data_IF_403912373511
#
_entry.id   IF_403912373511
#
_cell.length_a   1.000
_cell.length_b   1.000
_cell.length_c   1.000
_cell.angle_alpha   90.00
_cell.angle_beta   90.00
_cell.angle_gamma   90.00
#
_symmetry.space_group_name_H-M   'P 1'
#
loop_
_entity.id
_entity.type
_entity.pdbx_description
1 polymer ?
#
# COMPACT_ATOMS: atom_id res chain seq x y z
N UNK A 1 -26.41 5.14 36.21
CA UNK A 1 -24.96 4.37 35.00
C UNK A 1 -24.94 5.44 34.49
N UNK A 2 -23.27 5.33 34.25
CA UNK A 2 -22.54 6.81 33.76
C UNK A 2 -22.03 5.89 32.14
N UNK A 3 -22.32 6.87 31.23
CA UNK A 3 -21.93 6.40 29.78
C UNK A 3 -20.35 6.24 29.74
N UNK A 4 -20.17 4.96 29.37
CA UNK A 4 -18.38 5.06 29.60
C UNK A 4 -18.06 5.81 28.36
N UNK A 5 -17.30 6.90 28.21
CA UNK A 5 -16.80 7.69 27.71
C UNK A 5 -15.62 7.00 26.35
N UNK A 6 -16.17 7.00 25.28
CA UNK A 6 -15.23 5.99 24.41
C UNK A 6 -13.89 6.20 24.73
N UNK A 7 -13.06 5.45 24.84
CA UNK A 7 -11.72 6.59 24.73
C UNK A 7 -11.09 6.35 23.22
N UNK A 8 -10.38 7.42 22.99
CA UNK A 8 -10.17 8.04 21.76
C UNK A 8 -8.95 6.44 20.90
N UNK A 9 -8.88 5.67 19.76
CA UNK A 9 -8.62 5.18 19.30
C UNK A 9 -6.79 4.94 19.55
N UNK A 10 -6.28 4.89 20.33
CA UNK A 10 -4.69 4.64 20.43
C UNK A 10 -3.79 4.84 18.75
N UNK A 11 -4.52 4.75 18.08
CA UNK A 11 -3.98 3.86 17.03
C UNK A 11 -3.51 5.23 16.29
N UNK A 12 -1.91 5.54 15.82
CA UNK A 12 -1.31 6.45 15.58
C UNK A 12 -1.79 7.05 13.97
N UNK A 13 -2.75 6.50 12.99
CA UNK A 13 -2.94 6.56 11.42
C UNK A 13 -3.83 6.52 11.50
N UNK A 14 -4.41 7.53 12.14
CA UNK A 14 -6.41 7.54 11.66
C UNK A 14 -7.32 7.09 10.53
N UNK A 15 -6.64 7.29 9.84
CA UNK A 15 -7.64 7.14 7.97
C UNK A 15 -6.78 5.65 7.81
N UNK A 16 -6.51 4.95 8.57
CA UNK A 16 -6.31 3.45 8.31
C UNK A 16 -7.23 2.84 8.70
N UNK A 17 -7.47 2.05 7.28
CA UNK A 17 -9.01 0.75 7.28
C UNK A 17 -8.76 -0.22 8.15
N UNK A 18 -9.67 -1.39 8.90
CA UNK A 18 -8.74 -2.56 9.35
C UNK A 18 -7.76 -3.06 8.32
N UNK A 19 -8.18 -3.30 7.13
CA UNK A 19 -7.09 -3.80 6.09
C UNK A 19 -5.55 -2.97 6.54
N UNK A 20 -5.19 -1.86 6.34
CA UNK A 20 -4.00 -0.98 6.98
C UNK A 20 -3.65 -1.24 7.83
N UNK A 21 -4.45 -1.39 9.00
CA UNK A 21 -4.24 -1.56 10.39
C UNK A 21 -3.32 -2.81 10.39
N UNK A 22 -4.30 -4.35 9.75
CA UNK A 22 -3.43 -5.59 9.50
C UNK A 22 -2.14 -5.86 9.10
N UNK A 23 -2.01 -5.13 7.94
CA UNK A 23 -0.97 -5.13 6.82
C UNK A 23 0.09 -4.17 8.16
N UNK A 24 0.24 -3.31 8.64
CA UNK A 24 1.00 -2.49 9.62
C UNK A 24 1.34 -3.33 10.57
N UNK A 25 0.41 -4.10 10.89
CA UNK A 25 0.53 -4.74 12.47
C UNK A 25 1.54 -5.78 12.14
N UNK A 26 1.17 -6.76 10.39
CA UNK A 26 2.33 -8.11 10.14
C UNK A 26 3.55 -7.31 9.71
N UNK A 27 3.58 -6.29 9.14
CA UNK A 27 4.61 -5.51 8.88
C UNK A 27 5.98 -5.02 9.96
N UNK A 28 5.53 -4.60 10.68
CA UNK A 28 5.95 -4.13 12.50
C UNK A 28 6.29 -6.13 13.17
N UNK A 29 5.55 -7.01 13.35
CA UNK A 29 6.02 -8.49 13.40
C UNK A 29 7.33 -8.83 12.31
N UNK A 30 7.14 -9.42 11.19
CA UNK A 30 8.18 -9.40 10.63
C UNK A 30 9.44 -8.07 10.43
N UNK A 31 9.50 -7.28 10.65
CA UNK A 31 10.16 -6.25 10.70
C UNK A 31 11.26 -7.13 11.89
N UNK A 32 10.38 -7.06 13.13
CA UNK A 32 10.77 -7.70 14.29
C UNK A 32 11.92 -8.80 13.90
N UNK A 33 10.93 -9.62 13.31
CA UNK A 33 11.50 -11.13 12.84
C UNK A 33 12.65 -10.94 12.24
N UNK A 34 12.76 -10.51 10.86
CA UNK A 34 13.65 -10.16 10.06
C UNK A 34 15.36 -9.87 11.01
N UNK A 35 14.83 -8.52 11.81
CA UNK A 35 15.88 -8.47 12.73
C UNK A 35 16.38 -9.64 13.70
N UNK A 36 15.56 -10.43 14.40
CA UNK A 36 15.67 -11.05 15.37
C UNK A 36 16.05 -12.54 14.36
N UNK A 37 15.69 -13.25 13.77
CA UNK A 37 16.04 -14.28 12.93
C UNK A 37 15.43 -13.98 11.24
N UNK A 38 16.15 -13.76 10.69
CA UNK A 38 16.54 -13.86 8.96
C UNK A 38 15.93 -14.85 8.93
N UNK A 39 16.55 -16.06 8.56
CA UNK A 39 16.42 -17.25 8.40
C UNK A 39 15.07 -17.37 8.65
N UNK A 40 14.63 -17.66 9.53
CA UNK A 40 12.90 -18.05 9.88
C UNK A 40 12.02 -17.15 9.09
N UNK A 41 12.51 -15.61 9.30
CA UNK A 41 11.96 -14.35 8.46
C UNK A 41 11.66 -14.89 6.90
N UNK A 42 12.57 -15.30 6.37
CA UNK A 42 12.69 -15.93 5.33
C UNK A 42 11.73 -16.99 4.72
N UNK A 43 11.77 -18.01 5.70
CA UNK A 43 10.93 -19.45 5.29
C UNK A 43 9.89 -18.76 5.69
N UNK A 44 9.14 -18.06 6.31
CA UNK A 44 7.78 -17.81 6.31
C UNK A 44 7.76 -16.92 5.19
N UNK A 45 8.19 -16.13 4.72
CA UNK A 45 7.89 -15.19 3.80
C UNK A 45 7.60 -16.33 2.50
N UNK A 46 8.79 -17.08 2.04
CA UNK A 46 8.54 -18.21 0.76
C UNK A 46 6.86 -18.54 1.16
N UNK A 47 6.71 -19.02 2.38
CA UNK A 47 5.48 -20.40 2.58
C UNK A 47 4.34 -18.85 2.64
N UNK A 48 4.14 -17.60 2.93
CA UNK A 48 3.06 -17.00 2.71
C UNK A 48 2.85 -16.93 0.86
N UNK A 49 4.27 -16.32 0.31
CA UNK A 49 4.17 -16.29 -0.60
C UNK A 49 3.13 -17.20 -1.79
N UNK A 50 3.70 -18.71 -1.57
CA UNK A 50 2.83 -19.77 -1.88
C UNK A 50 1.66 -19.77 -1.77
N UNK A 51 0.96 -19.65 -0.57
CA UNK A 51 -0.11 -19.03 0.06
C UNK A 51 -1.25 -17.70 -0.90
N UNK A 52 -0.18 -17.85 -1.80
CA UNK A 52 -0.53 -16.04 -2.48
C UNK A 52 -0.57 -14.52 -1.60
N UNK A 53 -0.15 -14.78 -0.83
CA UNK A 53 -0.16 -13.69 0.35
C UNK A 53 1.55 -12.98 0.05
N UNK A 54 1.51 -12.68 -1.11
CA UNK A 54 3.10 -12.08 -1.55
C UNK A 54 3.21 -10.64 -0.96
N UNK A 55 2.07 -9.97 -0.17
CA UNK A 55 2.01 -8.68 0.30
C UNK A 55 2.47 -8.36 1.66
N UNK A 56 2.59 -9.81 2.16
CA UNK A 56 3.44 -9.18 3.12
C UNK A 56 5.25 -9.15 3.41
N UNK A 57 5.91 -9.85 2.13
CA UNK A 57 7.03 -9.32 1.83
C UNK A 57 7.07 -7.70 1.70
N UNK A 58 8.82 -6.49 2.16
CA UNK A 58 8.51 -6.31 1.53
C UNK A 58 9.11 -5.53 0.37
N UNK A 59 8.58 -5.71 -1.14
CA UNK A 59 8.67 -5.48 -2.42
C UNK A 59 9.82 -4.36 -2.35
N UNK A 60 11.06 -4.16 -3.04
CA UNK A 60 12.00 -3.18 -3.48
C UNK A 60 11.22 -2.24 -3.82
N UNK A 61 11.40 -0.72 -3.39
CA UNK A 61 10.83 0.04 -4.69
C UNK A 61 11.82 0.00 -5.66
N UNK A 62 11.36 -0.54 -6.80
CA UNK A 62 12.04 -0.71 -8.33
C UNK A 62 11.55 0.15 -8.90
N UNK A 63 11.55 1.17 -8.94
CA UNK A 63 10.59 2.29 -9.81
C UNK A 63 11.43 3.55 -8.58
N UNK A 64 11.65 4.16 -9.89
CA UNK A 64 12.46 5.93 -9.37
C UNK A 64 11.29 6.68 -10.10
N UNK A 65 11.17 8.06 -9.32
CA UNK A 65 10.42 8.97 -9.28
C UNK A 65 9.66 9.71 -10.96
N UNK A 66 10.61 9.35 -11.84
CA UNK A 66 9.85 9.56 -13.64
C UNK A 66 10.25 8.37 -14.15
N UNK A 67 9.71 7.01 -13.45
CA UNK A 67 9.99 5.98 -14.81
C UNK A 67 8.39 6.13 -14.72
N UNK A 68 8.19 5.68 -15.65
CA UNK A 68 7.06 5.64 -16.77
C UNK A 68 6.41 4.09 -16.66
N UNK A 69 5.52 3.91 -15.82
CA UNK A 69 4.87 2.74 -15.06
C UNK A 69 3.42 2.03 -15.82
N UNK A 70 3.40 1.23 -16.24
CA UNK A 70 1.99 0.66 -16.56
C UNK A 70 0.99 0.02 -15.38
N UNK A 71 -0.52 0.12 -15.76
CA UNK A 71 -0.99 0.37 -14.30
C UNK A 71 -1.42 -0.78 -13.64
N UNK A 72 -0.58 -2.37 -14.47
CA UNK A 72 -0.05 -3.51 -13.35
C UNK A 72 1.18 -3.41 -12.64
N UNK A 73 2.23 -2.31 -13.11
CA UNK A 73 3.46 -1.90 -12.26
C UNK A 73 2.77 -1.04 -11.12
N UNK A 74 1.71 -0.40 -11.77
CA UNK A 74 1.01 0.76 -10.46
C UNK A 74 0.58 -0.10 -9.14
N UNK A 75 -0.14 -1.15 -9.48
CA UNK A 75 -1.25 -1.97 -9.12
C UNK A 75 -0.04 -2.52 -8.09
N UNK A 76 1.03 -2.95 -8.76
CA UNK A 76 1.57 -3.90 -8.00
C UNK A 76 2.60 -3.09 -6.61
N UNK A 77 2.88 -1.64 -6.99
CA UNK A 77 3.52 -1.04 -6.22
C UNK A 77 2.78 -0.47 -5.20
N UNK A 78 1.43 0.03 -5.02
CA UNK A 78 0.30 0.13 -4.31
C UNK A 78 -0.21 -0.62 -3.81
N UNK A 79 -0.10 -2.04 -3.69
CA UNK A 79 -0.60 -2.91 -3.70
C UNK A 79 -2.12 -2.77 -3.50
N UNK A 80 -2.48 -2.77 -4.78
CA UNK A 80 -4.06 -3.03 -5.77
C UNK A 80 -4.24 -3.47 -6.47
N UNK A 81 -5.83 -3.64 -6.67
CA UNK A 81 -6.08 -4.30 -7.70
C UNK A 81 -6.05 -3.13 -9.37
N UNK A 82 -5.70 -3.57 -10.06
CA UNK A 82 -5.82 -2.99 -11.86
C UNK A 82 -6.84 -2.22 -12.23
N UNK A 83 -7.71 -2.46 -11.79
CA UNK A 83 -9.09 -2.23 -11.97
C UNK A 83 -9.57 -0.77 -11.30
N UNK A 84 -8.65 -0.87 -9.92
CA UNK A 84 -8.44 0.46 -8.97
C UNK A 84 -7.70 1.30 -9.25
N UNK A 85 -6.55 1.28 -10.22
CA UNK A 85 -6.04 2.12 -11.04
C UNK A 85 -6.67 2.66 -12.50
N UNK A 86 -7.02 2.30 -13.04
CA UNK A 86 -8.42 2.30 -14.03
C UNK A 86 -9.28 3.57 -13.23
N UNK A 87 -9.99 3.35 -12.26
CA UNK A 87 -10.73 4.72 -11.45
C UNK A 87 -9.92 5.45 -10.83
N UNK A 88 -8.61 5.31 -10.72
CA UNK A 88 -7.74 6.80 -10.52
C UNK A 88 -7.61 7.28 -11.50
N UNK A 89 -7.20 7.01 -12.51
CA UNK A 89 -7.59 7.68 -13.85
C UNK A 89 -8.62 8.15 -14.14
N UNK A 90 -9.57 7.10 -13.98
CA UNK A 90 -10.77 8.17 -14.11
C UNK A 90 -11.21 9.33 -13.13
N UNK A 91 -10.48 9.24 -12.32
CA UNK A 91 -10.73 10.52 -11.22
C UNK A 91 -9.44 11.24 -10.83
N UNK A 92 -8.73 11.46 -12.12
CA UNK A 92 -7.89 12.39 -12.31
C UNK A 92 -6.22 12.20 -12.22
N UNK A 93 -5.82 10.73 -12.15
CA UNK A 93 -4.46 10.47 -11.63
C UNK A 93 -4.39 10.61 -12.96
N UNK A 94 -2.73 11.46 -12.96
CA UNK A 94 -2.03 12.03 -14.57
C UNK A 94 -1.51 10.67 -15.37
N UNK A 95 -1.47 10.82 -16.60
CA UNK A 95 -1.15 9.81 -17.19
C UNK A 95 -0.33 10.33 -18.78
N UNK A 96 -0.02 9.60 -18.97
CA UNK A 96 1.15 9.46 -20.39
C UNK A 96 0.95 8.84 -21.07
N UNK A 97 0.47 9.59 -22.34
CA UNK A 97 0.09 8.44 -23.85
C UNK A 97 1.50 7.81 -24.29
N UNK A 98 2.06 6.96 -24.53
CA UNK A 98 2.98 5.97 -25.24
C UNK A 98 2.67 5.58 -26.22
N UNK A 99 3.75 5.27 -27.28
CA UNK A 99 2.92 3.99 -28.43
C UNK A 99 2.39 2.63 -28.11
N UNK A 100 3.54 2.60 -26.31
CA UNK A 100 2.86 0.96 -26.27
C UNK A 100 1.94 1.18 -25.30
N UNK A 101 0.98 1.86 -24.80
CA UNK A 101 -0.38 2.89 -24.04
C UNK A 101 0.09 3.63 -23.25
N UNK A 102 -0.84 3.36 -21.84
CA UNK A 102 -1.19 4.68 -21.60
C UNK A 102 0.38 4.19 -19.98
N UNK A 103 0.72 5.10 -19.74
CA UNK A 103 1.63 5.13 -18.58
C UNK A 103 1.52 6.30 -17.59
N UNK A 104 1.99 6.02 -16.09
CA UNK A 104 1.58 6.20 -15.08
C UNK A 104 3.26 7.15 -14.31
N UNK A 105 3.40 8.22 -14.35
CA UNK A 105 4.59 8.60 -13.66
C UNK A 105 4.80 8.08 -12.36
N UNK A 106 5.80 7.30 -11.41
CA UNK A 106 5.51 7.14 -10.75
C UNK A 106 5.76 8.06 -9.32
N UNK A 107 6.17 9.02 -9.45
CA UNK A 107 5.74 10.02 -8.51
C UNK A 107 4.64 10.76 -8.33
N UNK A 108 3.23 10.74 -9.61
CA UNK A 108 2.07 11.08 -9.45
C UNK A 108 1.51 10.22 -9.04
N UNK A 109 1.76 9.02 -8.73
CA UNK A 109 1.27 7.93 -8.48
C UNK A 109 1.46 8.18 -6.75
N UNK A 110 2.33 8.26 -6.51
CA UNK A 110 2.67 8.31 -5.23
C UNK A 110 1.97 9.81 -4.28
N UNK A 111 1.79 10.46 -4.88
CA UNK A 111 1.35 11.78 -4.70
C UNK A 111 -0.08 11.77 -4.61
N UNK A 112 -0.65 11.16 -5.65
CA UNK A 112 -2.23 11.07 -5.75
C UNK A 112 -2.56 10.08 -4.76
N UNK A 113 -2.08 8.87 -4.31
CA UNK A 113 -2.52 8.15 -3.63
C UNK A 113 -2.28 8.61 -1.82
N UNK A 114 -1.53 9.09 -1.66
CA UNK A 114 -1.14 10.11 -0.64
C UNK A 114 -2.58 11.29 0.03
N UNK A 115 -2.35 11.84 -0.88
CA UNK A 115 -3.85 12.55 -1.31
C UNK A 115 -5.05 11.97 -0.95
N UNK A 116 -4.85 10.52 -2.10
CA UNK A 116 -6.44 9.93 -1.18
C UNK A 116 -6.69 9.24 0.47
N UNK A 117 -5.66 9.46 1.18
CA UNK A 117 -5.30 8.72 2.38
C UNK A 117 -5.86 9.98 3.26
N UNK A 118 -5.18 11.05 2.96
CA UNK A 118 -5.25 12.19 3.45
C UNK A 118 -6.89 12.73 3.56
N UNK A 119 -7.50 12.41 2.27
CA UNK A 119 -9.08 12.58 2.03
C UNK A 119 -9.79 11.86 3.00
N UNK A 120 -9.47 10.56 3.24
CA UNK A 120 -9.91 10.17 4.31
C UNK A 120 -10.07 9.86 5.73
N UNK A 121 -9.10 10.78 5.83
CA UNK A 121 -8.97 12.01 6.94
C UNK A 121 -9.69 12.67 7.36
N UNK A 122 -9.77 13.16 6.39
CA UNK A 122 -10.60 14.72 6.37
C UNK A 122 -12.05 14.33 6.53
N UNK A 123 -12.66 13.26 6.04
CA UNK A 123 -13.87 12.82 5.97
C UNK A 123 -14.55 12.21 7.58
N UNK A 124 -13.64 12.45 8.10
CA UNK A 124 -13.93 11.14 9.87
C UNK A 124 -14.34 12.52 10.57
#
# INVERSE_FOLDING_TARGET
MSPRRRQPDPWPWPADTPLDRARRVARSYRDALADADPDTCSQLDARMTELGQGWVQPKPLLHHDNDLLTATEVADMCDVKVRTVDVWRSRGLPAVSTPDGTRYRAADVVDYHARKRRQRTGNI
#
